data_IF_577242712088
#
_entry.id   IF_577242712088
#
_cell.length_a   1.000
_cell.length_b   1.000
_cell.length_c   1.000
_cell.angle_alpha   90.00
_cell.angle_beta   90.00
_cell.angle_gamma   90.00
#
_symmetry.space_group_name_H-M   'P 1'
#
loop_
_entity.id
_entity.type
_entity.pdbx_description
1 polymer ?
#
# COMPACT_ATOMS: atom_id res chain seq x y z
N UNK A 1 -17.40 44.43 20.58
CA UNK A 1 -16.51 43.72 19.71
C UNK A 1 -15.68 42.93 20.88
N UNK A 2 -16.39 41.57 20.93
CA UNK A 2 -14.95 40.73 21.34
C UNK A 2 -14.79 39.20 20.61
N UNK A 3 -14.54 39.52 19.39
CA UNK A 3 -13.42 38.36 18.50
C UNK A 3 -12.47 37.79 19.65
N UNK A 4 -12.44 36.92 19.74
CA UNK A 4 -11.32 35.75 20.18
C UNK A 4 -11.77 35.20 20.58
N UNK A 5 -11.76 33.14 20.51
CA UNK A 5 -10.93 32.38 20.81
C UNK A 5 -11.49 30.97 19.17
N UNK A 6 -11.76 30.98 17.92
CA UNK A 6 -11.42 29.85 17.69
C UNK A 6 -10.50 28.84 18.01
N UNK A 7 -10.65 28.39 19.53
CA UNK A 7 -9.50 27.06 19.50
C UNK A 7 -9.10 25.92 18.48
N UNK A 8 -8.56 26.23 17.22
CA UNK A 8 -8.39 25.35 16.22
C UNK A 8 -7.97 24.82 16.85
N UNK A 9 -8.67 23.40 16.94
CA UNK A 9 -8.41 22.49 17.02
C UNK A 9 -7.65 21.30 16.05
N UNK A 10 -5.99 21.84 16.12
CA UNK A 10 -4.95 20.98 15.70
C UNK A 10 -5.51 19.56 15.43
N UNK A 11 -5.72 19.12 14.64
CA UNK A 11 -5.88 17.74 14.49
C UNK A 11 -4.57 17.14 14.64
N UNK A 12 -4.34 16.25 15.42
CA UNK A 12 -3.21 15.60 15.59
C UNK A 12 -2.47 14.74 14.16
N UNK A 13 -1.72 14.87 14.00
CA UNK A 13 -1.27 14.16 12.90
C UNK A 13 -0.99 12.77 13.53
N UNK A 14 -1.87 11.93 13.40
CA UNK A 14 -1.46 10.48 13.91
C UNK A 14 0.28 9.71 13.28
N UNK A 15 0.78 10.42 13.90
CA UNK A 15 2.64 9.90 13.29
C UNK A 15 2.21 8.16 13.68
N UNK A 16 2.58 7.78 11.90
CA UNK A 16 2.25 6.27 12.14
C UNK A 16 3.56 5.98 12.60
N UNK A 17 3.57 4.61 13.22
CA UNK A 17 4.67 3.57 13.54
C UNK A 17 4.85 2.61 12.35
N UNK A 18 5.87 1.86 12.61
CA UNK A 18 6.45 0.93 11.60
C UNK A 18 5.00 -0.15 11.40
N UNK A 19 4.14 -0.40 12.09
CA UNK A 19 3.26 -1.19 11.75
C UNK A 19 2.18 -0.48 10.66
N UNK A 20 2.15 1.11 11.01
CA UNK A 20 1.12 1.55 9.96
C UNK A 20 1.79 1.57 8.66
N UNK A 21 3.18 2.23 8.50
CA UNK A 21 4.02 2.15 7.09
C UNK A 21 4.06 0.96 6.69
N UNK A 22 3.87 -0.53 7.30
CA UNK A 22 4.15 -1.95 6.71
C UNK A 22 2.53 -2.01 6.48
N UNK A 23 1.97 -1.64 6.81
CA UNK A 23 0.14 -1.50 6.13
C UNK A 23 -0.15 -0.89 4.98
N UNK A 24 0.56 0.33 5.17
CA UNK A 24 -0.33 1.24 3.87
C UNK A 24 0.62 0.10 2.86
N UNK A 25 1.42 0.22 3.37
CA UNK A 25 2.47 -0.29 1.81
C UNK A 25 1.87 -1.64 1.15
N UNK A 26 1.54 -2.83 2.39
CA UNK A 26 0.35 -3.68 1.61
C UNK A 26 -0.68 -3.17 1.10
N UNK A 27 -1.39 -2.01 1.63
CA UNK A 27 -2.34 -1.59 0.36
C UNK A 27 -2.32 -1.15 -0.35
N UNK A 28 -1.55 -0.32 -0.71
CA UNK A 28 -0.50 -0.10 -1.96
C UNK A 28 0.18 -1.19 -3.08
N UNK A 29 0.31 -2.71 -2.43
CA UNK A 29 0.54 -2.99 -2.86
C UNK A 29 -0.67 -4.18 -3.37
N UNK A 30 -1.14 -4.21 -3.20
CA UNK A 30 -2.62 -5.20 -3.11
C UNK A 30 -3.19 -3.90 -4.68
N UNK A 31 -3.56 -2.60 -4.44
CA UNK A 31 -3.87 -1.89 -5.85
C UNK A 31 -2.99 -2.10 -6.69
N UNK A 32 -1.26 -2.58 -6.50
CA UNK A 32 -0.66 -2.59 -8.15
C UNK A 32 -0.94 -4.00 -8.58
N UNK A 33 -0.87 -4.76 -7.79
CA UNK A 33 -1.18 -6.40 -7.78
C UNK A 33 -2.66 -6.29 -9.26
N UNK A 34 -3.85 -5.74 -8.13
CA UNK A 34 -5.15 -5.41 -8.97
C UNK A 34 -5.00 -4.85 -10.69
N UNK A 35 -4.41 -3.72 -10.35
CA UNK A 35 -3.80 -3.03 -11.61
C UNK A 35 -3.05 -4.03 -12.49
N UNK A 36 -2.08 -4.87 -12.03
CA UNK A 36 -0.84 -5.84 -12.72
C UNK A 36 -2.17 -6.66 -13.97
N UNK A 37 -3.11 -7.20 -12.83
CA UNK A 37 -4.27 -7.98 -13.08
C UNK A 37 -4.77 -7.95 -14.38
N UNK A 38 -5.17 -6.60 -14.58
CA UNK A 38 -6.59 -5.25 -15.07
C UNK A 38 -4.87 -5.90 -16.62
N UNK A 39 -3.85 -5.16 -16.76
CA UNK A 39 -3.08 -5.69 -17.13
C UNK A 39 -2.74 -6.30 -18.33
N UNK A 40 -2.83 -7.60 -17.57
CA UNK A 40 -2.94 -8.96 -18.30
C UNK A 40 -3.95 -9.00 -19.08
N UNK A 41 -5.28 -8.33 -18.77
CA UNK A 41 -6.52 -8.61 -19.50
C UNK A 41 -6.85 -8.14 -20.95
N UNK A 42 -6.03 -6.51 -20.88
CA UNK A 42 -5.35 -6.00 -22.30
C UNK A 42 -4.34 -6.40 -22.80
N UNK A 43 -3.48 -6.36 -22.54
CA UNK A 43 -2.30 -6.85 -23.22
C UNK A 43 -2.27 -7.95 -24.36
N UNK A 44 -2.13 -7.28 -25.87
CA UNK A 44 -1.70 -8.21 -26.89
C UNK A 44 -0.77 -8.71 -27.03
N UNK A 45 0.78 -8.05 -26.55
CA UNK A 45 1.39 -8.40 -26.90
C UNK A 45 2.24 -9.93 -26.21
N UNK A 46 2.33 -10.88 -26.61
CA UNK A 46 3.42 -12.21 -26.04
C UNK A 46 4.30 -11.56 -24.61
N UNK A 47 5.51 -10.46 -25.10
CA UNK A 47 6.64 -10.27 -24.64
C UNK A 47 6.20 -9.42 -23.63
N UNK A 48 5.60 -8.42 -23.83
CA UNK A 48 4.49 -7.42 -23.23
C UNK A 48 3.51 -8.46 -21.48
N UNK A 49 3.38 -9.24 -21.66
CA UNK A 49 2.49 -10.04 -20.93
C UNK A 49 3.25 -10.94 -20.22
N UNK A 50 4.52 -11.62 -20.48
CA UNK A 50 5.35 -12.05 -19.22
C UNK A 50 6.00 -11.14 -18.45
N UNK A 51 6.36 -9.92 -19.06
CA UNK A 51 7.07 -8.72 -17.85
C UNK A 51 6.30 -8.05 -17.19
N UNK A 52 4.62 -8.43 -17.58
CA UNK A 52 3.56 -7.93 -16.47
C UNK A 52 3.08 -9.47 -15.78
N UNK A 53 3.70 -10.59 -16.00
CA UNK A 53 3.70 -11.19 -15.17
C UNK A 53 4.44 -11.60 -14.27
N UNK A 54 5.78 -11.11 -14.69
CA UNK A 54 7.02 -11.25 -13.74
C UNK A 54 7.02 -9.65 -12.94
N UNK A 55 6.41 -8.70 -13.09
CA UNK A 55 6.13 -7.40 -12.40
C UNK A 55 4.97 -7.74 -11.47
N UNK A 56 3.85 -8.98 -11.85
CA UNK A 56 2.69 -9.46 -10.94
C UNK A 56 3.28 -10.60 -9.58
N UNK A 57 4.32 -11.27 -10.54
CA UNK A 57 4.94 -12.04 -9.54
C UNK A 57 5.98 -11.45 -8.17
N UNK A 58 6.55 -10.55 -8.68
CA UNK A 58 7.00 -9.30 -8.24
C UNK A 58 6.69 -9.00 -6.77
N UNK A 59 5.02 -8.23 -6.95
CA UNK A 59 4.65 -7.75 -5.78
C UNK A 59 3.72 -9.05 -4.84
N UNK A 60 3.64 -9.78 -5.73
CA UNK A 60 2.67 -10.92 -4.81
C UNK A 60 3.99 -11.76 -3.65
N UNK A 61 5.30 -11.59 -3.83
CA UNK A 61 5.91 -11.57 -3.09
C UNK A 61 6.44 -10.50 -2.03
N UNK A 62 6.47 -9.37 -2.63
CA UNK A 62 6.44 -7.74 -1.51
C UNK A 62 5.09 -8.06 -0.53
N UNK A 63 3.87 -8.40 -0.88
CA UNK A 63 2.46 -8.77 -0.26
C UNK A 63 2.81 -9.55 1.00
N UNK A 64 3.55 -10.57 0.77
CA UNK A 64 3.61 -11.81 1.35
C UNK A 64 4.98 -11.30 2.38
N UNK A 65 6.24 -10.80 2.44
CA UNK A 65 6.86 -9.78 2.74
C UNK A 65 6.35 -8.90 4.30
N UNK A 66 5.40 -8.45 3.39
CA UNK A 66 4.79 -7.41 3.99
C UNK A 66 3.94 -7.59 5.14
N UNK A 67 3.17 -8.65 4.91
CA UNK A 67 2.36 -9.22 5.94
C UNK A 67 2.99 -9.85 6.59
N UNK A 68 4.14 -11.02 6.27
CA UNK A 68 4.53 -11.37 7.63
C UNK A 68 5.45 -10.45 8.62
N UNK A 69 5.84 -9.07 8.17
CA UNK A 69 6.64 -7.82 8.70
C UNK A 69 5.07 -7.49 9.73
N UNK A 70 4.12 -7.18 9.47
CA UNK A 70 3.18 -6.47 10.06
C UNK A 70 2.64 -7.34 11.37
N UNK A 71 2.84 -8.90 11.05
CA UNK A 71 2.42 -9.85 12.26
C UNK A 71 3.73 -9.79 13.24
N UNK A 72 4.59 -9.79 12.82
CA UNK A 72 5.89 -9.59 13.16
C UNK A 72 6.21 -8.30 14.48
N UNK A 73 5.41 -6.85 14.04
CA UNK A 73 5.01 -5.97 14.46
C UNK A 73 3.96 -5.86 15.12
N UNK A 74 3.07 -6.79 15.19
CA UNK A 74 2.02 -7.06 16.43
C UNK A 74 2.37 -7.83 17.19
N UNK A 75 3.09 -8.71 17.53
CA UNK A 75 3.43 -9.60 18.29
C UNK A 75 4.21 -8.67 19.43
N UNK A 76 5.21 -7.75 19.31
CA UNK A 76 5.54 -6.84 20.56
C UNK A 76 5.03 -5.66 21.08
#
# INVERSE_FOLDING_TARGET
>A
MAVKNKKQRRGAIMQKNARGYVQDSYGSLNQAKDSLQQALSTVEQGSNRERIEESLQAVEQALQACGQTADILEQK
#
